data_IF_095918622090
#
_entry.id   IF_095918622090
#
_cell.length_a   1.000
_cell.length_b   1.000
_cell.length_c   1.000
_cell.angle_alpha   90.00
_cell.angle_beta   90.00
_cell.angle_gamma   90.00
#
_symmetry.space_group_name_H-M   'P 1'
#
loop_
_entity.id
_entity.type
_entity.pdbx_description
1 polymer ?
#
# COMPACT_ATOMS: atom_id res chain seq x y z
N UNK A 1 20.09 17.54 -5.28
CA UNK A 1 19.74 16.94 -3.91
C UNK A 1 19.31 15.52 -3.76
N UNK A 2 19.56 15.21 -2.32
CA UNK A 2 19.73 14.04 -1.94
C UNK A 2 18.66 14.56 -0.74
N UNK A 3 17.36 13.31 0.06
CA UNK A 3 16.27 13.65 0.71
C UNK A 3 17.33 13.26 2.33
N UNK A 4 17.13 14.47 3.12
CA UNK A 4 17.59 14.23 4.71
C UNK A 4 16.56 13.11 5.37
N UNK A 5 17.61 12.11 5.93
CA UNK A 5 17.15 10.60 6.90
C UNK A 5 15.88 11.27 7.68
N UNK A 6 15.79 12.82 8.28
CA UNK A 6 15.26 13.25 8.94
C UNK A 6 13.31 13.48 8.24
N UNK A 7 13.70 13.99 7.40
CA UNK A 7 12.43 13.79 6.45
C UNK A 7 12.01 12.94 5.81
N UNK A 8 12.74 11.98 5.37
CA UNK A 8 12.19 10.28 5.21
C UNK A 8 11.68 9.68 5.76
N UNK A 9 12.03 9.62 7.12
CA UNK A 9 11.50 9.35 8.51
C UNK A 9 10.09 9.90 8.76
N UNK A 10 9.96 10.74 8.56
CA UNK A 10 8.68 11.77 8.93
C UNK A 10 7.63 11.16 7.88
N UNK A 11 7.79 11.02 6.79
CA UNK A 11 7.22 10.59 5.46
C UNK A 11 6.77 9.22 6.13
N UNK A 12 7.42 8.32 6.28
CA UNK A 12 7.37 7.04 7.00
C UNK A 12 6.58 6.69 8.23
N UNK A 13 6.65 7.73 9.06
CA UNK A 13 6.01 7.84 9.99
C UNK A 13 4.65 8.07 10.02
N UNK A 14 4.07 9.44 8.69
CA UNK A 14 2.92 9.54 8.46
C UNK A 14 2.11 8.13 7.87
N UNK A 15 3.02 7.42 7.21
CA UNK A 15 2.43 6.60 6.20
C UNK A 15 2.06 5.34 7.30
N UNK A 16 2.69 5.14 8.48
CA UNK A 16 2.83 3.98 9.12
C UNK A 16 1.68 4.20 10.12
N UNK A 17 1.48 5.41 10.29
CA UNK A 17 -0.01 6.31 11.57
C UNK A 17 -1.53 5.97 10.46
N UNK A 18 -1.33 5.98 9.33
CA UNK A 18 -2.59 6.20 8.45
C UNK A 18 -2.79 5.11 7.80
N UNK A 19 -1.43 3.73 7.88
CA UNK A 19 -1.74 2.57 7.75
C UNK A 19 -1.61 1.62 9.42
N UNK A 20 -2.31 2.30 10.16
CA UNK A 20 -2.24 1.27 11.57
C UNK A 20 -3.59 0.54 11.60
N UNK A 21 -2.97 -0.51 12.19
CA UNK A 21 -4.53 -1.40 12.05
C UNK A 21 -4.82 -1.10 13.54
N UNK A 22 -5.22 -0.13 14.04
CA UNK A 22 -5.97 0.06 14.88
C UNK A 22 -6.64 1.36 14.38
N UNK A 23 -6.63 2.13 13.24
CA UNK A 23 -7.36 2.94 12.92
C UNK A 23 -8.70 2.67 12.15
N UNK A 24 -9.61 2.97 12.49
CA UNK A 24 -10.84 1.90 12.09
C UNK A 24 -11.70 3.05 10.94
N UNK A 25 -10.82 3.28 10.00
CA UNK A 25 -11.74 3.99 8.98
C UNK A 25 -11.64 3.48 7.91
N UNK A 26 -12.12 3.51 6.66
CA UNK A 26 -12.68 2.35 5.24
C UNK A 26 -10.81 2.37 4.48
N UNK A 27 -10.83 1.69 3.94
CA UNK A 27 -9.42 1.54 3.10
C UNK A 27 -9.64 2.43 1.55
N UNK A 28 -10.74 2.81 1.66
CA UNK A 28 -10.98 4.05 0.52
C UNK A 28 -10.04 5.63 1.21
N UNK A 29 -11.21 5.43 2.40
CA UNK A 29 -10.14 7.01 2.92
C UNK A 29 -9.02 6.59 3.67
N UNK A 30 -8.24 5.66 3.71
CA UNK A 30 -7.13 5.31 4.12
C UNK A 30 -5.71 5.26 2.96
N UNK A 31 -6.53 5.17 1.72
CA UNK A 31 -5.98 5.60 0.43
C UNK A 31 -5.75 6.72 -0.11
N UNK A 32 -6.91 7.83 0.19
CA UNK A 32 -6.98 8.84 -0.04
C UNK A 32 -5.81 9.47 0.96
N UNK A 33 -6.11 9.54 1.96
CA UNK A 33 -5.17 10.13 3.11
C UNK A 33 -3.45 9.76 2.69
N UNK A 34 -3.51 8.58 2.62
CA UNK A 34 -1.82 8.25 1.88
C UNK A 34 -1.58 8.53 0.74
N UNK A 35 -2.39 8.98 -0.13
CA UNK A 35 -1.83 9.49 -1.60
C UNK A 35 -1.80 11.29 -0.99
N UNK A 36 -2.73 11.93 -0.51
CA UNK A 36 -2.18 13.12 0.24
C UNK A 36 -0.91 13.40 0.36
N UNK A 37 -0.42 12.56 1.67
CA UNK A 37 1.08 12.88 2.17
C UNK A 37 1.98 12.41 1.64
N UNK A 38 2.13 11.29 0.23
CA UNK A 38 2.91 11.27 -0.88
C UNK A 38 2.82 12.27 -1.33
N UNK A 39 2.03 12.90 -2.21
CA UNK A 39 2.02 13.89 -3.10
C UNK A 39 2.67 15.17 -2.58
N UNK A 40 2.38 15.31 -1.54
CA UNK A 40 2.83 16.68 -0.71
C UNK A 40 4.47 16.59 -0.82
N UNK A 41 4.75 15.18 -0.52
CA UNK A 41 6.44 14.86 0.14
C UNK A 41 6.99 14.62 -1.60
N UNK A 42 6.41 14.15 -2.28
CA UNK A 42 6.80 14.46 -3.98
C UNK A 42 7.11 16.03 -4.25
N UNK A 43 6.11 16.41 -4.31
CA UNK A 43 6.35 17.77 -4.71
C UNK A 43 7.04 18.82 -4.23
N UNK A 44 7.59 18.84 -2.84
CA UNK A 44 8.31 19.25 -2.04
C UNK A 44 9.85 18.68 -2.62
N UNK A 45 10.14 17.52 -3.02
CA UNK A 45 11.45 16.89 -3.51
C UNK A 45 11.45 16.31 -4.63
N UNK A 46 10.56 17.24 -5.66
CA UNK A 46 10.81 16.50 -7.11
C UNK A 46 11.47 16.97 -8.23
N UNK A 47 12.58 17.86 -7.33
CA UNK A 47 13.57 18.24 -8.50
C UNK A 47 15.06 17.99 -7.79
N UNK A 48 14.66 16.86 -6.63
CA UNK A 48 15.64 16.19 -6.00
C UNK A 48 15.91 14.29 -6.28
N UNK A 49 16.92 13.65 -6.08
CA UNK A 49 17.26 12.67 -6.76
C UNK A 49 16.29 11.55 -5.68
N UNK A 50 15.20 11.69 -5.77
CA UNK A 50 13.78 10.68 -4.84
C UNK A 50 13.72 9.12 -5.87
N UNK A 51 13.91 8.85 -6.79
CA UNK A 51 12.99 7.62 -7.29
C UNK A 51 13.31 6.63 -6.64
N UNK A 52 14.42 6.06 -6.21
CA UNK A 52 15.05 5.00 -5.78
C UNK A 52 13.98 5.18 -4.15
N UNK A 53 14.39 6.27 -3.63
CA UNK A 53 13.15 6.47 -2.22
C UNK A 53 11.80 6.21 -2.67
N UNK A 54 11.27 6.50 -3.48
CA UNK A 54 9.75 6.21 -3.82
C UNK A 54 9.54 5.01 -4.13
N UNK A 55 10.49 4.43 -4.76
CA UNK A 55 10.17 3.09 -5.05
C UNK A 55 9.95 2.15 -3.58
N UNK A 56 10.85 2.74 -2.71
CA UNK A 56 11.14 1.57 -1.44
C UNK A 56 9.86 2.07 -0.60
N UNK A 57 9.36 3.46 -0.97
CA UNK A 57 8.06 4.18 -0.19
C UNK A 57 6.94 2.90 -0.85
N UNK A 58 6.71 2.84 -1.93
CA UNK A 58 5.73 2.38 -2.25
C UNK A 58 5.96 0.74 -1.61
N UNK A 59 6.93 0.27 -1.54
CA UNK A 59 6.66 -1.09 -1.32
C UNK A 59 6.05 -1.51 0.22
N UNK A 60 6.56 -0.55 0.75
CA UNK A 60 6.23 -0.51 2.66
C UNK A 60 4.66 -0.08 2.79
N UNK A 61 4.05 0.86 2.15
CA UNK A 61 2.60 1.70 1.37
C UNK A 61 1.86 0.34 1.07
N UNK A 62 2.20 -0.43 -0.12
CA UNK A 62 1.54 -1.44 -0.36
C UNK A 62 1.22 -2.76 0.13
N UNK A 63 2.45 -3.52 0.78
CA UNK A 63 2.71 -3.87 2.01
C UNK A 63 2.14 -3.60 3.43
N UNK A 64 1.76 -2.13 4.01
CA UNK A 64 0.67 -2.08 4.78
C UNK A 64 -0.22 -1.94 4.52
N UNK A 65 -0.71 -1.66 3.52
CA UNK A 65 -2.25 -1.70 2.68
C UNK A 65 -2.90 -3.01 2.48
N UNK A 66 -1.88 -3.78 2.12
CA UNK A 66 -2.64 -5.03 2.23
C UNK A 66 -3.14 -5.77 3.24
N UNK A 67 -2.29 -5.48 4.72
CA UNK A 67 -2.63 -5.41 5.88
C UNK A 67 -4.10 -5.36 6.47
N UNK A 68 -3.83 -3.86 6.07
CA UNK A 68 -5.53 -2.51 6.54
C UNK A 68 -6.37 -3.90 5.57
N UNK A 69 -6.68 -4.16 4.09
CA UNK A 69 -7.24 -5.29 3.67
C UNK A 69 -7.74 -6.42 3.97
N UNK A 70 -6.65 -6.87 4.80
CA UNK A 70 -6.70 -8.27 5.51
C UNK A 70 -7.24 -8.35 6.88
N UNK A 71 -7.41 -7.03 7.46
CA UNK A 71 -7.79 -6.83 8.86
C UNK A 71 -9.20 -6.66 8.69
N UNK A 72 -9.77 -5.68 7.28
CA UNK A 72 -11.16 -5.53 7.15
C UNK A 72 -11.70 -6.60 7.00
N UNK A 73 -10.83 -7.93 6.12
CA UNK A 73 -11.75 -8.95 6.44
C UNK A 73 -12.34 -10.03 7.45
N UNK A 74 -11.66 -9.39 8.22
CA UNK A 74 -11.65 -9.86 9.85
C UNK A 74 -12.09 -11.42 10.08
N UNK A 75 -12.76 -11.97 9.50
CA UNK A 75 -12.75 -13.56 9.63
C UNK A 75 -12.48 -14.76 9.06
N UNK A 76 -12.33 -15.85 8.76
CA UNK A 76 -11.56 -16.99 7.48
C UNK A 76 -12.57 -16.72 6.58
N UNK A 77 -14.17 -16.83 7.07
CA UNK A 77 -14.63 -16.96 5.60
C UNK A 77 -15.14 -16.10 4.53
N UNK A 78 -14.86 -14.53 5.34
CA UNK A 78 -14.73 -13.73 4.44
C UNK A 78 -13.32 -13.37 3.72
N UNK A 79 -12.52 -13.68 4.49
CA UNK A 79 -11.24 -13.90 3.70
C UNK A 79 -11.12 -14.64 2.51
N UNK A 80 -11.70 -16.06 2.65
CA UNK A 80 -12.01 -17.06 1.52
C UNK A 80 -13.03 -16.41 0.47
N UNK A 81 -13.93 -16.03 0.58
CA UNK A 81 -14.85 -15.06 0.04
C UNK A 81 -14.35 -14.29 -1.09
N UNK A 82 -13.38 -13.48 -0.25
CA UNK A 82 -12.98 -12.26 -1.37
C UNK A 82 -11.56 -12.70 -2.20
N UNK A 83 -10.82 -13.64 -1.52
CA UNK A 83 -9.82 -14.27 -2.20
C UNK A 83 -10.15 -15.40 -3.58
N UNK A 84 -11.26 -16.21 -3.48
CA UNK A 84 -11.74 -16.71 -4.74
C UNK A 84 -12.64 -15.66 -5.36
N UNK A 85 -13.34 -14.61 -5.01
CA UNK A 85 -13.95 -13.41 -6.14
C UNK A 85 -12.80 -12.77 -6.70
N UNK A 86 -11.63 -12.90 -6.48
CA UNK A 86 -10.29 -11.71 -6.64
C UNK A 86 -9.41 -13.07 -7.47
N UNK A 87 -9.79 -14.15 -8.07
CA UNK A 87 -9.20 -15.13 -8.94
C UNK A 87 -8.00 -16.19 -8.69
N UNK A 88 -8.09 -16.64 -7.17
CA UNK A 88 -7.45 -17.38 -6.20
C UNK A 88 -7.85 -18.85 -6.49
N UNK A 89 -7.64 -19.70 -6.56
CA UNK A 89 -8.23 -21.29 -6.12
C UNK A 89 -8.80 -21.67 -5.23
N UNK A 90 -9.76 -22.22 -5.02
CA UNK A 90 -10.84 -23.04 -3.90
C UNK A 90 -9.53 -23.26 -2.66
N UNK A 91 -8.47 -24.62 -3.30
CA UNK A 91 -7.60 -24.86 -2.29
C UNK A 91 -6.57 -23.54 -1.83
N UNK A 92 -5.79 -23.01 -2.58
CA UNK A 92 -4.85 -21.67 -2.36
C UNK A 92 -5.47 -20.63 -1.45
N UNK A 93 -7.09 -20.10 -1.63
CA UNK A 93 -7.68 -19.25 -0.89
C UNK A 93 -8.11 -19.72 0.13
N UNK A 94 -8.87 -20.99 0.36
CA UNK A 94 -8.83 -22.21 1.43
C UNK A 94 -7.28 -21.95 3.19
N UNK A 95 -6.11 -22.74 1.97
CA UNK A 95 -5.26 -21.77 3.20
C UNK A 95 -4.59 -20.85 3.37
N UNK A 96 -4.86 -19.62 2.60
CA UNK A 96 -4.82 -18.11 2.90
C UNK A 96 -5.52 -18.10 4.12
N UNK A 97 -6.84 -18.66 3.90
CA UNK A 97 -7.81 -17.96 4.66
C UNK A 97 -7.23 -18.12 6.51
N UNK A 98 -7.26 -19.07 6.38
CA UNK A 98 -6.75 -19.68 7.73
C UNK A 98 -5.81 -18.87 8.33
N UNK A 99 -5.00 -18.27 7.92
CA UNK A 99 -3.78 -17.27 8.72
C UNK A 99 -4.25 -16.09 9.90
N UNK A 100 -4.37 -16.55 11.24
CA UNK A 100 -4.50 -15.68 11.84
C UNK A 100 -3.60 -14.12 12.10
N UNK A 101 -2.58 -14.73 11.64
CA UNK A 101 -1.31 -13.57 11.87
C UNK A 101 -1.64 -12.66 10.25
N UNK A 102 -1.27 -11.45 10.49
CA UNK A 102 -1.95 -10.26 9.38
C UNK A 102 -0.50 -9.51 8.37
N UNK A 103 0.87 -10.00 8.99
CA UNK A 103 1.83 -9.40 8.30
C UNK A 103 2.43 -10.35 7.31
N UNK A 104 2.76 -11.78 7.80
CA UNK A 104 3.15 -12.84 7.37
C UNK A 104 2.49 -13.26 6.27
N UNK A 105 0.95 -13.28 6.24
CA UNK A 105 0.44 -13.51 4.89
C UNK A 105 0.39 -12.81 3.87
N UNK A 106 0.17 -11.48 4.08
CA UNK A 106 0.19 -10.43 2.98
C UNK A 106 1.71 -10.26 2.45
N UNK A 107 2.94 -11.15 2.53
CA UNK A 107 4.26 -11.61 1.62
C UNK A 107 3.58 -12.66 0.76
N UNK A 108 3.08 -13.71 0.89
CA UNK A 108 2.70 -14.47 0.16
C UNK A 108 2.40 -14.36 -1.05
N UNK A 109 2.89 -15.11 -2.04
CA UNK A 109 2.45 -15.09 -3.88
C UNK A 109 0.93 -15.17 -3.88
N UNK A 110 -0.03 -15.84 -3.09
CA UNK A 110 -1.22 -16.02 -3.31
C UNK A 110 -2.22 -14.27 -2.62
N UNK A 111 -1.72 -13.65 -1.12
CA UNK A 111 -2.20 -12.32 -1.24
C UNK A 111 -1.57 -11.30 -1.99
N UNK A 112 -0.30 -11.25 -2.22
CA UNK A 112 0.32 -10.11 -3.42
C UNK A 112 -0.61 -10.45 -4.61
N UNK A 113 -0.66 -11.66 -5.44
CA UNK A 113 -1.65 -11.74 -6.41
C UNK A 113 -2.66 -11.19 -6.27
N UNK A 114 -4.02 -11.48 -5.33
CA UNK A 114 -5.06 -11.34 -5.15
C UNK A 114 -5.41 -9.47 -4.77
N UNK A 115 -4.20 -9.14 -4.04
CA UNK A 115 -4.34 -7.66 -4.24
C UNK A 115 -2.90 -7.24 -4.47
N UNK A 116 -2.94 -7.64 -5.93
CA UNK A 116 -1.77 -6.93 -6.76
C UNK A 116 -1.28 -5.24 -6.75
N UNK A 117 -0.52 -4.79 -7.50
CA UNK A 117 -0.13 -3.62 -7.55
C UNK A 117 -1.18 -2.85 -8.67
N UNK A 118 -1.59 -3.54 -9.54
CA UNK A 118 -2.27 -3.14 -10.37
C UNK A 118 -3.64 -3.35 -9.37
N UNK A 119 -4.42 -4.17 -9.05
CA UNK A 119 -5.73 -4.11 -8.56
C UNK A 119 -5.47 -2.71 -7.19
N UNK A 120 -4.63 -2.89 -6.35
CA UNK A 120 -4.14 -1.48 -5.25
C UNK A 120 -4.11 -0.13 -6.09
N UNK A 121 -3.23 0.16 -7.58
CA UNK A 121 -3.54 1.22 -8.25
C UNK A 121 -4.90 1.67 -8.57
N UNK A 122 -5.91 0.85 -9.01
CA UNK A 122 -7.42 0.66 -9.62
C UNK A 122 -8.14 0.90 -8.07
N UNK A 123 -7.73 0.34 -7.15
CA UNK A 123 -8.78 1.05 -5.70
C UNK A 123 -8.49 2.33 -5.10
N UNK A 124 -7.31 3.15 -6.08
CA UNK A 124 -6.99 4.36 -5.92
C UNK A 124 -5.74 4.47 -4.83
N UNK A 125 -4.80 3.54 -4.46
CA UNK A 125 -3.63 3.82 -3.92
C UNK A 125 -2.64 4.19 -4.85
N UNK A 126 -2.38 5.78 -4.40
CA UNK A 126 -1.31 6.29 -5.34
C UNK A 126 0.27 5.70 -5.34
N UNK A 127 0.90 5.30 -6.29
CA UNK A 127 2.00 5.37 -6.59
C UNK A 127 2.91 6.41 -6.67
N UNK A 128 4.09 6.22 -5.93
CA UNK A 128 4.66 7.40 -5.53
C UNK A 128 6.13 7.63 -6.54
N UNK A 129 5.79 6.50 -7.13
CA UNK A 129 7.09 6.82 -8.47
C UNK A 129 6.31 6.98 -9.72
N UNK A 130 4.95 6.69 -9.85
CA UNK A 130 4.75 7.14 -10.87
C UNK A 130 4.34 8.60 -10.83
N UNK A 131 3.76 9.11 -9.76
CA UNK A 131 3.06 10.27 -9.48
C UNK A 131 4.48 11.04 -9.25
N UNK A 132 5.67 10.65 -9.15
CA UNK A 132 6.72 11.63 -9.16
C UNK A 132 6.74 11.67 -10.53
N UNK A 133 7.51 10.37 -11.34
CA UNK A 133 7.26 10.41 -13.38
C UNK A 133 6.32 11.67 -14.02
N UNK A 134 5.32 11.89 -13.33
CA UNK A 134 3.95 12.71 -13.78
C UNK A 134 4.07 13.86 -13.29
N UNK A 135 4.49 14.44 -11.84
CA UNK A 135 5.03 15.64 -11.34
C UNK A 135 6.58 16.30 -12.26
N UNK A 136 7.14 15.33 -12.49
CA UNK A 136 8.75 15.83 -13.33
C UNK A 136 8.18 16.32 -14.82
N UNK A 137 7.42 15.69 -15.58
CA UNK A 137 6.66 15.70 -16.73
C UNK A 137 6.21 17.32 -17.21
N UNK A 138 5.45 17.99 -15.75
CA UNK A 138 4.40 18.80 -15.55
C UNK A 138 5.65 20.03 -15.92
N UNK A 139 7.30 20.07 -15.43
CA UNK A 139 7.60 21.31 -15.06
C UNK A 139 8.85 21.53 -16.08
N UNK A 140 8.42 20.87 -17.14
CA UNK A 140 9.38 20.80 -18.28
C UNK A 140 8.29 21.84 -19.44
#
# INVERSE_FOLDING_TARGET
MKVPKKSLDKVKKKVRKLTSRKWSVSNSYKAKKIAEVVRGWINYFKIGSILTVSRKLDTVIRYRFRMCIWKHWKNPKTRYKNLVKLGISKKNARCAAEFHGYARVCRTKTVCYAMSNARLKKFGLLSAEEYLCKARCQVN
#
